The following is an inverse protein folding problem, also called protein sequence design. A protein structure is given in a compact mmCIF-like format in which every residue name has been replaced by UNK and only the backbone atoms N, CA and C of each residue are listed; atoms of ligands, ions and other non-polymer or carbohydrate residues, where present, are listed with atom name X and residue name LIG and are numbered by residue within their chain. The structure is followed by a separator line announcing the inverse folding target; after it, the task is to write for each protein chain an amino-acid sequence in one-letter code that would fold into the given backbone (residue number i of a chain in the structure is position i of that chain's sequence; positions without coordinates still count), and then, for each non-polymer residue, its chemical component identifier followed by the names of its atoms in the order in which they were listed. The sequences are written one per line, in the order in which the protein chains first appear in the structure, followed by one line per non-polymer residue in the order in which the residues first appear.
data_IF_405498181262
#
_entry.id   IF_405498181262
#
_cell.length_a   1.000
_cell.length_b   1.000
_cell.length_c   1.000
_cell.angle_alpha   90.00
_cell.angle_beta   90.00
_cell.angle_gamma   90.00
#
_symmetry.space_group_name_H-M   'P 1'
#
loop_
_entity.id
_entity.type
_entity.pdbx_description
1 polymer ?
#
# COMPACT_ATOMS: atom_id res chain seq x y z
N UNK A 1 1.13 7.07 -29.48
CA UNK A 1 0.14 7.19 -29.02
C UNK A 1 -0.08 7.35 -27.10
N UNK A 2 -0.03 8.43 -26.97
CA UNK A 2 -0.36 9.91 -26.79
C UNK A 2 -1.50 10.00 -26.10
N UNK A 3 -1.33 10.86 -24.83
CA UNK A 3 -2.08 11.71 -24.23
C UNK A 3 -3.38 11.33 -23.43
N UNK A 4 -3.75 10.62 -22.74
CA UNK A 4 -5.05 10.33 -22.07
C UNK A 4 -4.66 10.38 -20.22
N UNK A 5 -3.85 10.47 -19.96
CA UNK A 5 -4.37 10.75 -18.37
C UNK A 5 -5.31 11.51 -17.55
N UNK A 6 -5.61 12.99 -18.85
CA UNK A 6 -6.71 13.29 -18.26
C UNK A 6 -7.75 12.66 -19.51
N UNK A 7 -9.11 12.31 -18.88
CA UNK A 7 -9.99 12.16 -20.15
C UNK A 7 -10.75 13.20 -20.83
N UNK A 8 -10.32 12.98 -21.82
CA UNK A 8 -10.81 14.36 -23.13
C UNK A 8 -12.28 14.53 -23.12
N UNK A 9 -13.04 13.83 -22.35
CA UNK A 9 -14.53 14.41 -22.29
C UNK A 9 -15.10 14.83 -20.97
N UNK A 10 -14.06 14.53 -19.56
CA UNK A 10 -14.36 14.96 -18.54
C UNK A 10 -13.64 16.21 -17.97
N UNK A 11 -12.50 16.00 -18.63
CA UNK A 11 -10.89 16.66 -18.13
C UNK A 11 -10.41 15.99 -16.75
N UNK A 12 -10.73 15.09 -16.74
CA UNK A 12 -9.81 14.49 -15.30
C UNK A 12 -9.06 13.59 -15.47
N UNK A 13 -8.12 13.56 -14.10
CA UNK A 13 -7.21 12.35 -14.24
C UNK A 13 -7.53 11.13 -14.18
N UNK A 14 -7.40 10.03 -14.96
CA UNK A 14 -8.68 9.06 -15.23
C UNK A 14 -8.36 7.88 -13.81
N UNK A 15 -7.42 8.17 -13.40
CA UNK A 15 -6.71 7.00 -12.68
C UNK A 15 -6.39 7.69 -11.63
N UNK A 16 -6.64 7.49 -10.48
CA UNK A 16 -6.40 7.70 -8.98
C UNK A 16 -5.89 6.32 -7.84
N UNK A 17 -5.48 6.40 -7.45
CA UNK A 17 -6.16 5.51 -5.98
C UNK A 17 -5.00 5.85 -5.04
N UNK A 18 -4.82 4.98 -3.44
CA UNK A 18 -4.07 5.41 -2.25
C UNK A 18 -4.59 4.38 -1.57
N UNK A 19 -3.37 4.55 -0.41
CA UNK A 19 -3.23 3.85 0.72
C UNK A 19 -3.37 4.33 1.84
N UNK A 20 -4.00 3.78 3.23
CA UNK A 20 -4.44 3.75 4.25
C UNK A 20 -2.63 3.55 4.82
N UNK A 21 -2.37 5.15 5.71
CA UNK A 21 -1.16 4.73 6.53
C UNK A 21 -1.65 4.76 7.76
N UNK A 22 -0.47 5.13 8.87
CA UNK A 22 -0.97 5.58 10.19
C UNK A 22 -1.47 7.04 10.54
N UNK A 23 -2.94 7.62 10.81
CA UNK A 23 -2.98 8.54 11.22
C UNK A 23 -3.58 9.29 9.91
N UNK A 24 -3.74 8.64 8.60
CA UNK A 24 -3.44 9.41 7.15
C UNK A 24 -3.63 8.74 6.37
N UNK A 25 -3.86 9.31 4.89
CA UNK A 25 -4.07 8.42 3.28
C UNK A 25 -3.43 8.96 2.77
N UNK A 26 -2.15 8.17 2.19
CA UNK A 26 -1.35 8.27 0.71
C UNK A 26 -2.23 7.97 -0.66
N UNK A 27 -2.33 9.30 -1.15
CA UNK A 27 -2.88 9.27 -2.43
C UNK A 27 -1.93 9.16 -4.04
N UNK A 28 -2.10 8.71 -4.94
CA UNK A 28 -1.69 8.72 -6.21
C UNK A 28 -2.08 8.88 -7.24
N UNK A 29 -1.71 9.80 -7.91
CA UNK A 29 -2.32 9.97 -9.68
C UNK A 29 -0.53 9.58 -10.98
N UNK A 30 -1.36 9.54 -11.76
CA UNK A 30 -0.08 8.79 -12.57
C UNK A 30 1.24 9.56 -12.40
N UNK A 31 1.63 10.85 -12.02
CA UNK A 31 2.92 11.07 -12.20
C UNK A 31 2.93 12.22 -10.74
N UNK A 32 2.09 12.10 -9.93
CA UNK A 32 2.33 12.62 -8.13
C UNK A 32 1.86 11.70 -7.31
N UNK A 33 2.35 12.28 -6.30
CA UNK A 33 1.99 11.40 -5.46
C UNK A 33 1.88 12.46 -3.58
N UNK A 34 0.79 12.15 -2.58
CA UNK A 34 0.90 12.58 -2.05
C UNK A 34 0.29 12.12 -0.60
N UNK A 35 1.14 12.40 0.46
CA UNK A 35 0.32 11.65 1.57
C UNK A 35 0.18 13.02 3.34
N UNK A 36 -1.14 12.78 3.15
CA UNK A 36 -1.74 13.71 4.27
C UNK A 36 -1.76 13.24 5.84
N UNK A 37 -1.36 13.13 6.85
CA UNK A 37 -1.06 12.06 8.17
C UNK A 37 -1.85 13.38 8.96
N UNK A 38 -2.92 13.11 10.07
CA UNK A 38 -3.00 14.28 10.98
C UNK A 38 -2.41 13.64 12.24
N UNK A 39 -1.40 14.42 12.92
CA UNK A 39 -0.53 14.43 14.01
C UNK A 39 -1.39 14.35 15.14
N UNK A 40 -0.99 13.99 16.46
CA UNK A 40 -1.96 13.36 17.83
C UNK A 40 -2.28 14.90 18.42
N UNK A 41 -1.63 15.75 18.14
CA UNK A 41 -1.89 17.38 18.97
C UNK A 41 -2.65 17.84 17.54
N UNK A 42 -3.33 17.35 16.82
CA UNK A 42 -4.09 18.10 15.77
C UNK A 42 -3.27 18.83 14.15
N UNK A 43 -2.44 18.86 14.12
CA UNK A 43 -1.55 19.48 13.29
C UNK A 43 -1.67 18.43 11.93
N UNK A 44 -1.70 18.75 10.68
CA UNK A 44 -1.93 18.31 9.13
C UNK A 44 -0.13 18.67 8.45
N UNK A 45 -0.16 17.03 8.59
CA UNK A 45 1.46 17.20 7.78
C UNK A 45 1.20 16.58 6.10
N UNK A 46 1.74 17.30 5.42
CA UNK A 46 1.31 16.74 3.78
C UNK A 46 2.60 16.93 3.65
N UNK A 47 2.87 15.50 3.03
CA UNK A 47 4.15 15.12 1.81
C UNK A 47 3.80 15.45 0.78
N UNK A 48 3.96 15.92 -0.19
CA UNK A 48 4.50 15.59 -1.72
C UNK A 48 5.08 15.89 -2.41
N UNK A 49 5.35 14.36 -2.95
CA UNK A 49 6.55 14.10 -4.08
C UNK A 49 6.62 13.17 -5.47
N UNK A 50 6.85 13.17 -6.39
CA UNK A 50 6.70 12.54 -7.93
C UNK A 50 6.55 11.40 -7.55
N UNK A 51 5.72 10.92 -8.52
CA UNK A 51 5.69 9.37 -8.79
C UNK A 51 7.11 8.97 -9.69
N UNK A 52 8.33 7.94 -8.92
CA UNK A 52 9.63 8.08 -9.88
C UNK A 52 9.18 7.11 -9.81
N UNK A 53 9.31 6.28 -11.65
CA UNK A 53 9.17 4.75 -12.26
C UNK A 53 10.62 4.32 -12.66
N UNK A 54 10.85 3.36 -12.13
CA UNK A 54 12.19 2.72 -12.50
C UNK A 54 12.46 2.21 -13.88
N UNK A 55 11.10 2.05 -14.66
CA UNK A 55 10.93 1.70 -15.80
C UNK A 55 11.84 2.17 -16.92
N UNK A 56 12.37 3.33 -16.35
CA UNK A 56 12.76 4.27 -17.82
C UNK A 56 14.10 4.11 -18.52
N UNK A 57 15.17 2.84 -18.16
CA UNK A 57 16.47 2.46 -18.60
C UNK A 57 16.33 1.37 -19.15
N UNK A 58 15.39 0.20 -19.02
CA UNK A 58 15.14 -1.11 -19.61
C UNK A 58 13.82 -1.20 -20.11
N UNK A 59 13.76 -1.31 -21.77
CA UNK A 59 12.61 -2.02 -22.85
C UNK A 59 12.15 -3.43 -21.99
N UNK A 60 12.96 -4.03 -21.60
CA UNK A 60 12.65 -5.53 -21.70
C UNK A 60 11.43 -5.87 -20.38
N UNK A 61 11.81 -4.60 -19.43
CA UNK A 61 10.68 -5.04 -18.58
C UNK A 61 9.18 -4.92 -18.27
N UNK A 62 8.70 -4.19 -19.33
CA UNK A 62 7.41 -4.02 -20.20
C UNK A 62 6.94 -4.99 -20.24
N UNK A 63 7.15 -6.19 -20.55
CA UNK A 63 6.63 -7.05 -20.55
C UNK A 63 5.40 -7.75 -19.56
N UNK A 64 4.40 -7.91 -19.63
CA UNK A 64 3.44 -8.01 -19.05
C UNK A 64 3.54 -9.15 -18.06
N UNK A 65 4.11 -9.96 -17.88
CA UNK A 65 4.89 -10.89 -16.51
C UNK A 65 5.80 -9.93 -15.77
N UNK A 66 6.99 -9.58 -16.17
CA UNK A 66 7.89 -8.79 -15.70
C UNK A 66 7.64 -7.78 -15.08
N UNK A 67 6.33 -6.83 -15.82
CA UNK A 67 5.69 -5.47 -15.30
C UNK A 67 5.15 -5.54 -14.23
N UNK A 68 3.92 -6.50 -14.11
CA UNK A 68 3.57 -6.51 -12.81
C UNK A 68 4.46 -6.87 -11.29
N UNK A 69 5.85 -7.38 -11.89
CA UNK A 69 6.44 -7.57 -10.33
C UNK A 69 7.27 -6.18 -10.09
N UNK A 70 7.64 -5.49 -10.94
CA UNK A 70 8.25 -4.03 -11.21
C UNK A 70 7.46 -3.14 -10.39
N UNK A 71 6.05 -3.27 -10.87
CA UNK A 71 4.80 -2.40 -10.45
C UNK A 71 4.46 -2.79 -8.77
N UNK A 72 4.64 -3.85 -8.37
CA UNK A 72 4.27 -4.22 -6.98
C UNK A 72 5.93 -3.72 -6.20
N UNK A 73 6.98 -4.12 -6.66
CA UNK A 73 8.18 -3.26 -6.12
C UNK A 73 8.25 -1.80 -5.68
N UNK A 74 8.04 -1.37 -7.08
CA UNK A 74 7.91 0.40 -6.73
C UNK A 74 6.60 0.86 -5.67
N UNK A 75 5.24 -0.58 -6.07
CA UNK A 75 4.40 0.36 -4.73
C UNK A 75 4.23 -0.22 -3.72
N UNK A 76 5.06 -1.01 -3.27
CA UNK A 76 5.85 -1.67 -2.16
C UNK A 76 6.59 -0.89 -1.23
N UNK A 77 8.18 -0.13 -2.00
CA UNK A 77 8.87 0.43 -1.81
C UNK A 77 7.97 2.00 -1.34
N UNK A 78 7.41 2.35 -2.38
CA UNK A 78 6.60 3.81 -1.77
C UNK A 78 5.39 3.89 -0.85
N UNK A 79 4.99 2.13 -0.27
CA UNK A 79 4.47 2.40 0.42
C UNK A 79 4.80 1.89 2.15
N UNK A 80 5.78 1.50 1.99
CA UNK A 80 7.07 1.64 3.24
C UNK A 80 7.36 2.92 3.35
N UNK A 81 7.89 3.60 2.47
CA UNK A 81 7.68 4.70 2.79
C UNK A 81 7.16 5.82 3.67
N UNK A 82 5.98 5.78 2.56
CA UNK A 82 4.30 6.06 3.15
C UNK A 82 3.97 5.94 4.73
N UNK A 83 4.63 4.77 5.13
CA UNK A 83 3.94 4.21 6.23
C UNK A 83 5.18 4.95 7.79
N UNK A 84 6.20 4.51 6.98
CA UNK A 84 7.66 5.35 8.02
C UNK A 84 7.64 6.73 7.93
N UNK A 85 6.93 7.39 6.71
CA UNK A 85 6.68 9.11 7.27
C UNK A 85 5.54 8.99 7.73
N UNK A 86 4.50 8.29 8.08
CA UNK A 86 3.30 8.43 8.79
C UNK A 86 3.32 7.89 10.17
N UNK A 87 4.63 7.29 10.19
CA UNK A 87 4.90 6.48 11.78
C UNK A 87 5.83 7.73 12.86
N UNK A 88 6.34 8.20 11.69
CA UNK A 88 7.36 9.65 12.73
C UNK A 88 6.25 10.39 12.96
N UNK A 89 5.23 11.19 12.24
CA UNK A 89 4.41 11.82 12.54
C UNK A 89 3.22 11.61 13.36
N UNK A 90 3.00 10.24 13.37
CA UNK A 90 1.73 9.72 14.17
C UNK A 90 2.56 9.78 15.83
N UNK A 91 3.87 10.46 16.03
CA UNK A 91 4.58 9.79 17.16
C UNK A 91 4.92 8.84 17.63
N UNK A 92 5.51 7.90 17.31
CA UNK A 92 5.17 6.73 17.12
C UNK A 92 7.18 6.51 17.35
N UNK A 93 7.75 7.72 17.03
CA UNK A 93 9.52 8.17 17.29
C UNK A 93 9.70 8.43 18.43
N UNK A 94 9.04 9.68 19.08
CA UNK A 94 10.13 10.00 20.14
C UNK A 94 9.55 9.23 21.29
N UNK A 95 8.88 8.43 21.27
CA UNK A 95 9.04 7.42 22.47
C UNK A 95 10.20 6.76 23.24
N UNK A 96 11.13 6.76 21.84
CA UNK A 96 12.39 6.08 21.43
C UNK A 96 13.56 7.32 23.11
N UNK A 97 13.61 8.64 22.94
CA UNK A 97 14.16 9.66 23.79
C UNK A 97 14.16 9.75 24.94
N UNK A 98 12.80 9.55 25.69
CA UNK A 98 12.72 9.39 26.86
C UNK A 98 12.84 8.64 27.83
N UNK A 99 13.41 7.64 27.88
CA UNK A 99 13.37 6.37 28.38
C UNK A 99 15.00 5.81 28.58
N UNK A 100 15.94 6.91 28.33
CA UNK A 100 17.19 6.59 28.55
C UNK A 100 17.93 7.72 30.29
N UNK A 101 16.82 8.81 30.32
CA UNK A 101 17.47 9.23 31.19
C UNK A 101 16.51 9.81 32.57
N UNK A 102 15.33 9.45 32.71
CA UNK A 102 14.99 9.36 34.24
C UNK A 102 14.72 8.13 35.41
N UNK A 103 15.52 7.60 35.30
CA UNK A 103 15.78 6.07 36.39
C UNK A 103 16.21 7.61 37.74
N UNK A 104 15.65 8.28 37.98
CA UNK A 104 15.87 9.18 39.21
C UNK A 104 14.81 10.09 39.72
N UNK A 105 13.60 9.99 39.58
CA UNK A 105 12.49 10.97 40.87
C UNK A 105 11.52 10.15 40.50
N UNK A 106 10.72 9.31 41.65
CA UNK A 106 9.89 9.76 42.69
C UNK A 106 8.50 9.05 41.95
N UNK A 107 7.81 8.39 42.45
CA UNK A 107 6.60 7.58 41.98
C UNK A 107 5.82 8.70 42.20
N UNK A 108 4.19 8.52 41.39
CA UNK A 108 2.96 8.55 42.12
C UNK A 108 2.12 8.25 39.94
N UNK A 109 1.14 7.37 40.64
CA UNK A 109 0.47 6.59 39.76
C UNK A 109 -0.02 7.63 38.70
N UNK A 110 0.23 7.28 37.32
CA UNK A 110 -0.17 7.97 36.07
C UNK A 110 -0.57 6.82 35.28
N UNK A 111 -1.56 6.90 34.42
CA UNK A 111 -2.72 5.87 33.64
C UNK A 111 -1.83 5.27 32.25
N UNK A 112 -1.76 3.94 32.43
CA UNK A 112 -0.84 3.31 31.18
C UNK A 112 -1.67 3.65 29.35
N UNK A 113 -0.34 4.16 28.74
CA UNK A 113 -0.59 4.68 27.59
C UNK A 113 -0.95 3.34 26.22
N UNK A 114 -1.31 4.27 25.46
CA UNK A 114 -1.73 3.51 23.93
C UNK A 114 -0.69 3.32 22.79
N UNK A 115 0.19 3.90 23.49
CA UNK A 115 1.71 4.48 22.42
C UNK A 115 2.63 2.96 21.77
N UNK A 116 2.63 1.88 23.27
CA UNK A 116 3.11 0.65 22.88
C UNK A 116 2.89 0.08 21.66
N UNK A 117 1.47 0.16 21.65
CA UNK A 117 0.45 -1.05 20.64
C UNK A 117 0.20 -0.11 19.35
N UNK A 118 0.36 1.23 19.01
CA UNK A 118 0.97 1.49 18.15
C UNK A 118 2.45 1.46 17.12
N UNK A 119 3.29 1.41 17.83
CA UNK A 119 4.08 1.08 17.24
C UNK A 119 4.51 -0.52 16.91
N UNK A 120 3.50 -1.65 17.41
CA UNK A 120 3.77 -3.05 17.29
C UNK A 120 2.31 -3.18 16.07
N UNK A 121 1.38 -2.01 15.49
CA UNK A 121 0.66 -1.88 14.55
C UNK A 121 1.71 -1.16 13.24
N UNK A 122 2.51 -0.10 13.79
CA UNK A 122 3.10 0.54 12.37
C UNK A 122 4.35 -0.72 11.86
N UNK A 123 4.93 -1.46 12.42
CA UNK A 123 6.17 -2.28 12.12
C UNK A 123 5.46 -3.72 11.69
N UNK A 124 4.09 -4.11 11.63
CA UNK A 124 3.45 -5.11 11.57
C UNK A 124 2.61 -4.83 10.08
N UNK A 125 2.18 -3.53 10.12
CA UNK A 125 1.50 -2.80 8.77
C UNK A 125 2.78 -2.64 7.98
N UNK A 126 3.72 -2.36 8.06
CA UNK A 126 5.15 -1.86 7.19
C UNK A 126 5.26 -3.32 6.54
N UNK A 127 5.05 -4.92 7.35
CA UNK A 127 6.29 -5.76 6.75
C UNK A 127 4.63 -7.20 6.49
N UNK A 128 3.41 -6.38 6.19
CA UNK A 128 2.13 -7.57 6.10
C UNK A 128 2.00 -6.99 4.77
N UNK A 129 1.76 -8.15 4.11
CA UNK A 129 1.09 -8.15 2.27
C UNK A 129 -0.24 -7.36 2.56
N UNK A 130 -0.96 -6.85 3.99
CA UNK A 130 -2.27 -6.36 3.49
C UNK A 130 -2.14 -5.31 2.79
N UNK A 131 -0.94 -4.08 2.58
CA UNK A 131 -0.97 -3.01 1.83
C UNK A 131 -1.31 -3.14 0.36
N UNK A 132 -2.40 -2.40 0.04
CA UNK A 132 -3.15 -2.11 -1.41
C UNK A 132 -1.97 -1.35 -2.38
N UNK A 133 -0.61 -1.17 -2.27
CA UNK A 133 0.00 -0.28 -2.94
C UNK A 133 0.39 -0.91 -4.69
N UNK A 134 0.17 -2.81 -4.66
CA UNK A 134 -0.10 -3.37 -5.89
C UNK A 134 -1.12 -2.92 -7.10
N UNK A 135 -1.99 -1.94 -6.66
CA UNK A 135 -2.92 -2.19 -7.43
C UNK A 135 -3.56 -0.51 -8.82
N UNK A 136 -2.40 0.14 -8.39
CA UNK A 136 -2.34 1.93 -9.44
C UNK A 136 -1.84 1.33 -10.75
N UNK A 137 -2.40 1.47 -11.89
CA UNK A 137 -1.52 1.44 -13.18
C UNK A 137 -0.74 2.58 -14.05
N UNK A 138 0.61 2.08 -14.36
CA UNK A 138 1.37 3.73 -14.62
C UNK A 138 0.77 3.77 -15.61
N UNK A 139 1.08 5.36 -16.69
CA UNK A 139 1.32 5.99 -17.77
C UNK A 139 2.16 6.66 -17.84
N UNK A 140 3.78 6.35 -18.27
CA UNK A 140 4.93 7.06 -19.45
C UNK A 140 5.22 8.41 -19.62
N UNK A 141 6.36 8.86 -19.23
CA UNK A 141 7.19 9.67 -20.31
C UNK A 141 8.38 10.40 -19.59
N UNK A 142 9.44 9.87 -19.54
CA UNK A 142 10.52 10.43 -20.47
C UNK A 142 11.89 11.25 -19.86
N UNK A 143 13.16 10.86 -19.99
CA UNK A 143 14.31 11.09 -18.87
C UNK A 143 14.85 12.66 -19.42
N UNK A 144 15.17 13.42 -18.48
CA UNK A 144 16.61 13.52 -17.74
C UNK A 144 18.04 14.22 -18.95
N UNK A 145 18.94 15.18 -18.85
CA UNK A 145 19.40 15.49 -17.46
C UNK A 145 20.19 17.16 -18.04
N UNK A 146 20.48 17.99 -17.20
CA UNK A 146 21.44 18.82 -17.04
C UNK A 146 20.52 20.48 -17.72
N UNK A 147 20.84 21.75 -16.96
CA UNK A 147 22.05 22.15 -16.43
C UNK A 147 21.41 23.56 -15.60
N UNK A 148 22.17 23.65 -14.97
CA UNK A 148 22.07 25.41 -13.89
C UNK A 148 21.17 26.46 -14.51
N UNK A 149 20.96 27.49 -13.34
CA UNK A 149 20.44 28.26 -13.60
C UNK A 149 19.04 29.47 -13.44
N UNK A 150 19.41 30.13 -12.64
CA UNK A 150 18.14 31.15 -12.45
C UNK A 150 17.02 31.33 -11.96
N UNK A 151 17.43 31.94 -10.57
CA UNK A 151 16.30 32.85 -9.61
C UNK A 151 15.42 33.22 -10.24
N UNK A 152 13.89 33.51 -9.81
CA UNK A 152 13.78 35.36 -9.17
C UNK A 152 12.29 35.01 -8.32
N UNK A 153 12.55 35.97 -7.32
CA UNK A 153 11.60 35.66 -6.29
C UNK A 153 9.89 35.83 -6.12
N UNK A 154 9.11 35.66 -5.00
CA UNK A 154 8.25 36.42 -4.13
C UNK A 154 6.55 35.73 -4.54
N UNK A 155 6.82 34.65 -3.13
CA UNK A 155 5.67 34.59 -2.62
C UNK A 155 5.97 34.07 -1.17
N UNK A 156 6.11 35.39 -0.49
CA UNK A 156 6.59 34.75 1.24
C UNK A 156 5.29 34.62 2.01
N UNK A 157 5.41 33.53 2.34
CA UNK A 157 4.51 32.92 3.74
C UNK A 157 5.46 31.72 4.57
N UNK A 158 5.87 32.02 5.51
CA UNK A 158 6.75 31.90 6.88
C UNK A 158 6.60 29.97 6.26
N UNK A 159 7.34 29.24 5.56
CA UNK A 159 8.15 28.00 5.22
C UNK A 159 8.76 27.86 6.36
N UNK A 160 8.71 27.70 7.21
CA UNK A 160 9.74 26.50 8.18
C UNK A 160 10.07 25.54 7.19
N UNK A 161 11.16 25.69 7.10
CA UNK A 161 11.79 24.19 6.33
C UNK A 161 12.32 23.56 7.71
N UNK A 162 11.89 22.99 7.30
CA UNK A 162 11.83 21.89 9.32
C UNK A 162 13.16 20.84 8.48
N UNK A 163 14.41 21.57 9.30
CA UNK A 163 16.03 20.66 9.31
C UNK A 163 15.61 19.95 9.90
N UNK A 164 16.27 18.49 9.75
CA UNK A 164 15.97 17.03 9.76
C UNK A 164 17.38 16.73 10.46
N UNK A 165 17.55 16.58 12.37
CA UNK A 165 18.57 16.82 12.48
C UNK A 165 19.04 15.45 13.06
N UNK A 166 18.00 14.13 13.10
CA UNK A 166 17.96 13.05 13.53
C UNK A 166 18.03 12.05 12.59
N UNK A 167 18.32 11.62 11.64
CA UNK A 167 18.69 10.38 11.08
C UNK A 167 18.00 9.33 11.62
N UNK A 168 16.83 8.20 11.15
CA UNK A 168 16.05 7.05 12.12
C UNK A 168 16.63 6.11 12.76
N UNK A 169 15.89 5.07 12.71
CA UNK A 169 16.84 3.98 13.39
C UNK A 169 17.32 3.58 12.23
N UNK A 170 18.58 2.52 12.64
CA UNK A 170 19.87 2.67 11.92
C UNK A 170 19.40 1.88 10.49
N UNK A 171 20.30 2.04 9.51
CA UNK A 171 19.28 1.65 8.06
C UNK A 171 19.59 -0.26 8.29
N UNK A 172 20.47 -0.53 8.91
CA UNK A 172 20.10 -1.83 9.51
C UNK A 172 18.98 -2.26 10.72
N UNK A 173 18.66 -1.90 11.32
CA UNK A 173 17.82 -2.03 11.83
C UNK A 173 16.04 -2.22 11.48
N UNK A 174 16.13 -0.94 10.36
CA UNK A 174 15.05 -0.82 9.03
C UNK A 174 14.96 -2.55 8.19
N UNK A 175 16.57 -3.01 8.19
CA UNK A 175 16.71 -3.83 6.93
C UNK A 175 16.44 -5.10 7.91
N UNK A 176 16.58 -4.84 9.32
CA UNK A 176 16.14 -6.41 10.12
C UNK A 176 14.94 -6.98 9.90
N UNK A 177 13.90 -5.57 10.34
CA UNK A 177 12.78 -5.36 10.76
C UNK A 177 11.80 -6.02 9.14
N UNK A 178 12.20 -5.29 7.84
CA UNK A 178 11.74 -5.81 6.87
C UNK A 178 12.10 -7.56 6.39
N UNK A 179 13.31 -7.99 6.87
CA UNK A 179 13.61 -9.33 6.76
C UNK A 179 13.09 -10.32 7.18
N UNK A 180 12.66 -9.93 9.31
CA UNK A 180 11.85 -10.66 9.48
C UNK A 180 10.78 -11.16 9.33
N UNK A 181 9.78 -9.31 8.86
CA UNK A 181 8.59 -9.68 8.45
C UNK A 181 8.03 -10.43 6.72
N UNK A 182 9.00 -10.11 6.46
CA UNK A 182 9.41 -10.94 4.96
C UNK A 182 9.06 -12.63 5.64
N UNK A 183 10.05 -12.75 6.13
CA UNK A 183 10.41 -14.13 6.99
C UNK A 183 9.57 -14.87 7.78
N UNK A 184 8.59 -13.90 8.66
CA UNK A 184 7.28 -14.52 9.13
C UNK A 184 6.53 -14.66 8.21
N UNK A 185 6.21 -13.71 6.81
CA UNK A 185 4.88 -13.83 5.88
C UNK A 185 5.46 -15.15 5.21
N UNK A 186 6.78 -15.35 4.56
CA UNK A 186 6.83 -16.62 4.10
C UNK A 186 6.32 -18.15 4.88
N UNK A 187 6.46 -18.05 5.89
CA UNK A 187 6.28 -18.85 7.50
C UNK A 187 5.00 -18.69 7.67
N UNK A 188 4.44 -18.13 7.35
CA UNK A 188 2.57 -17.96 7.99
C UNK A 188 1.81 -18.44 6.40
N UNK A 189 2.37 -17.77 5.05
CA UNK A 189 1.58 -18.15 3.80
C UNK A 189 1.90 -18.96 2.90
N UNK A 190 3.44 -19.03 3.06
CA UNK A 190 3.93 -20.31 2.40
C UNK A 190 4.41 -21.72 3.38
N UNK A 191 4.99 -21.83 4.11
CA UNK A 191 5.44 -22.52 5.12
C UNK A 191 4.39 -23.63 5.61
N UNK A 192 3.60 -22.99 6.23
CA UNK A 192 2.45 -23.12 7.34
C UNK A 192 1.70 -24.20 6.31
N UNK A 193 0.46 -23.42 5.35
CA UNK A 193 -0.58 -24.29 4.69
C UNK A 193 0.41 -25.46 3.91
N UNK A 194 1.38 -25.22 3.65
CA UNK A 194 1.94 -26.42 2.77
C UNK A 194 2.66 -27.58 3.96
N UNK A 195 2.59 -27.17 5.23
CA UNK A 195 3.46 -28.11 6.14
C UNK A 195 2.03 -28.93 6.65
N UNK A 196 1.05 -27.87 6.97
CA UNK A 196 -0.31 -28.63 7.05
C UNK A 196 -1.00 -29.39 6.13
N UNK A 197 -0.77 -29.29 5.37
CA UNK A 197 -1.34 -30.02 4.06
C UNK A 197 -0.99 -31.18 3.95
N UNK A 198 0.66 -31.17 4.24
CA UNK A 198 1.31 -32.21 4.12
C UNK A 198 1.10 -33.04 5.73
N UNK A 199 1.02 -32.75 6.93
CA UNK A 199 0.27 -33.08 7.95
C UNK A 199 -1.07 -34.25 7.95
N UNK A 200 -2.00 -33.38 6.97
CA UNK A 200 -2.99 -34.28 6.37
C UNK A 200 -2.92 -35.46 5.83
N UNK A 201 -1.80 -35.84 5.64
CA UNK A 201 -1.54 -37.13 4.76
C UNK A 201 -1.79 -36.63 3.06
N UNK A 202 -2.20 -35.64 2.43
CA UNK A 202 -2.01 -35.14 1.48
C UNK A 202 -0.26 -35.58 0.52
N UNK A 203 0.15 -35.90 -0.73
CA UNK A 203 1.41 -35.77 -1.18
C UNK A 203 1.49 -34.42 -2.27
N UNK A 204 2.22 -33.87 -2.15
CA UNK A 204 2.72 -32.62 -2.58
C UNK A 204 2.94 -32.73 -4.40
N UNK A 205 3.26 -33.83 -4.78
CA UNK A 205 3.01 -34.92 -5.92
C UNK A 205 1.37 -33.98 -7.49
N UNK A 206 0.32 -34.50 -6.35
CA UNK A 206 -0.64 -34.53 -7.20
C UNK A 206 -1.36 -33.12 -6.32
N UNK A 207 -2.86 -32.99 -7.70
CA UNK A 207 -3.45 -31.65 -7.99
C UNK A 207 -4.09 -31.64 -6.45
N UNK A 208 -5.09 -32.63 -5.66
CA UNK A 208 -5.63 -32.37 -4.86
C UNK A 208 -4.39 -31.71 -3.60
N UNK A 209 -3.26 -31.90 -3.10
CA UNK A 209 -2.48 -31.23 -2.14
C UNK A 209 -2.67 -29.46 -2.77
N UNK A 210 -2.78 -29.01 -4.14
CA UNK A 210 -2.47 -27.20 -4.08
C UNK A 210 -4.06 -27.17 -4.02
N UNK A 211 -5.13 -27.72 -4.13
CA UNK A 211 -6.18 -27.78 -3.95
C UNK A 211 -6.35 -27.31 -2.25
N UNK A 212 -6.26 -28.32 -1.51
CA UNK A 212 -6.29 -27.77 -0.06
C UNK A 212 -5.18 -27.17 0.42
N UNK A 213 -3.89 -27.36 -0.11
CA UNK A 213 -3.30 -26.10 0.21
C UNK A 213 -3.87 -24.50 0.15
N UNK A 214 -4.56 -24.61 -1.15
CA UNK A 214 -5.29 -23.38 -1.92
C UNK A 214 -6.22 -23.05 -0.18
N UNK A 215 -7.20 -23.70 -0.04
CA UNK A 215 -8.40 -23.68 1.04
C UNK A 215 -7.47 -23.28 2.38
N UNK A 216 -6.64 -23.57 2.84
CA UNK A 216 -5.45 -24.01 4.13
C UNK A 216 -5.23 -22.41 3.97
N UNK A 217 -3.95 -21.56 3.17
CA UNK A 217 -3.96 -20.40 2.64
C UNK A 217 -4.82 -19.20 2.67
N UNK A 218 -6.08 -19.75 2.13
CA UNK A 218 -7.25 -18.48 2.33
C UNK A 218 -7.85 -18.33 3.61
N UNK A 219 -7.77 -19.45 4.03
CA UNK A 219 -8.14 -19.91 6.30
C UNK A 219 -7.18 -18.96 6.70
N UNK A 220 -6.14 -19.01 6.48
CA UNK A 220 -5.05 -18.61 7.42
C UNK A 220 -5.17 -16.60 6.90
N UNK A 221 -4.79 -16.95 5.68
CA UNK A 221 -5.10 -15.44 5.67
C UNK A 221 -6.56 -14.45 5.99
N UNK A 222 -7.79 -14.73 6.34
CA UNK A 222 -8.88 -14.05 6.58
C UNK A 222 -8.71 -14.51 7.97
N UNK A 223 -8.39 -15.76 8.85
CA UNK A 223 -8.11 -15.98 9.90
C UNK A 223 -6.85 -14.69 10.67
N UNK A 224 -6.12 -14.75 9.78
CA UNK A 224 -4.73 -13.89 10.23
C UNK A 224 -4.99 -12.18 10.00
N UNK A 225 -6.32 -11.50 9.25
CA UNK A 225 -6.42 -10.52 8.94
C UNK A 225 -7.44 -9.98 9.75
N UNK A 226 -8.35 -11.10 10.12
CA UNK A 226 -9.82 -10.68 11.38
C UNK A 226 -8.80 -11.08 12.38
N UNK A 227 -7.55 -11.59 12.73
CA UNK A 227 -7.19 -11.66 13.85
C UNK A 227 -6.46 -10.16 14.44
N UNK A 228 -6.01 -9.49 13.39
CA UNK A 228 -5.60 -8.66 13.87
C UNK A 228 -6.40 -6.99 13.64
N UNK A 229 -7.60 -7.45 12.77
CA UNK A 229 -8.42 -6.54 12.80
C UNK A 229 -9.27 -5.89 13.80
N UNK A 230 -8.68 -6.65 15.31
CA UNK A 230 -9.10 -7.04 16.29
C UNK A 230 -8.09 -5.65 17.25
N UNK A 231 -7.22 -5.58 16.47
CA UNK A 231 -6.14 -4.47 17.43
C UNK A 231 -6.60 -2.74 17.22
N UNK A 232 -6.57 -1.89 18.11
CA UNK A 232 -7.17 -0.65 18.07
C UNK A 232 -6.61 0.06 16.78
N UNK A 233 -5.61 0.31 16.95
CA UNK A 233 -4.84 0.63 15.38
C UNK A 233 -4.73 0.19 14.16
N UNK A 234 -4.85 -0.98 14.14
CA UNK A 234 -5.27 -1.60 12.28
C UNK A 234 -6.82 -1.31 12.76
N UNK A 235 -7.67 -1.39 13.50
CA UNK A 235 -8.76 -0.32 12.99
C UNK A 235 -9.27 0.85 12.74
N UNK A 236 -8.18 1.48 13.25
CA UNK A 236 -7.86 2.86 13.11
C UNK A 236 -7.15 3.06 11.44
N UNK A 237 -6.14 2.44 11.41
CA UNK A 237 -5.97 2.31 9.93
C UNK A 237 -7.07 1.63 8.75
N UNK A 238 -7.61 0.43 8.86
CA UNK A 238 -8.80 0.24 8.42
C UNK A 238 -10.28 1.31 8.15
N UNK A 239 -10.33 2.35 9.46
CA UNK A 239 -11.64 3.15 8.85
C UNK A 239 -10.47 4.41 8.13
N UNK A 240 -9.39 4.97 7.95
CA UNK A 240 -8.72 5.50 7.09
C UNK A 240 -8.62 4.99 5.42
N UNK A 241 -8.88 3.29 5.44
CA UNK A 241 -9.33 2.67 4.13
C UNK A 241 -10.62 2.95 3.73
N UNK A 242 -11.21 3.22 4.73
CA UNK A 242 -12.66 3.37 4.22
C UNK A 242 -12.60 4.50 3.72
N UNK A 243 -12.29 5.62 4.19
CA UNK A 243 -12.11 7.35 4.18
C UNK A 243 -11.08 7.04 2.42
N UNK A 244 -10.04 6.68 2.49
CA UNK A 244 -9.67 6.33 1.07
C UNK A 244 -10.68 5.60 0.05
N UNK A 245 -11.44 4.96 0.14
CA UNK A 245 -12.27 4.40 -0.67
C UNK A 245 -13.14 5.71 -1.09
N UNK A 246 -14.03 6.29 0.05
CA UNK A 246 -15.49 7.35 -0.06
C UNK A 246 -14.55 8.20 -0.98
N UNK A 247 -13.20 8.96 -0.62
CA UNK A 247 -13.26 9.84 -1.48
C UNK A 247 -12.43 9.73 -2.98
N UNK A 248 -12.27 8.85 -3.49
CA UNK A 248 -11.87 7.99 -4.53
C UNK A 248 -13.38 8.19 -5.29
N UNK A 249 -14.03 7.54 -4.58
CA UNK A 249 -15.81 7.63 -5.09
C UNK A 249 -16.60 8.93 -5.74
N UNK A 250 -16.41 9.99 -4.54
CA UNK A 250 -16.81 10.99 -4.80
C UNK A 250 -15.72 11.90 -6.12
N UNK A 251 -14.83 11.24 -5.75
CA UNK A 251 -13.90 11.51 -7.55
C UNK A 251 -14.34 10.87 -8.98
N UNK A 252 -14.58 10.09 -8.70
CA UNK A 252 -15.05 8.82 -9.88
C UNK A 252 -16.50 9.54 -10.25
N UNK A 253 -17.04 9.92 -9.23
CA UNK A 253 -18.70 10.67 -9.84
C UNK A 253 -18.63 12.02 -10.27
N UNK A 254 -17.83 12.46 -10.04
CA UNK A 254 -18.06 13.60 -10.18
C UNK A 254 -18.47 14.54 -9.45
N UNK A 255 -18.48 14.61 -8.77
CA UNK A 255 -18.98 15.51 -7.40
C UNK A 255 -17.84 16.31 -6.60
N UNK A 256 -17.81 17.24 -6.16
CA UNK A 256 -17.08 18.22 -5.34
C UNK A 256 -16.70 17.21 -4.25
N UNK A 257 -15.16 17.09 -3.87
CA UNK A 257 -14.58 17.10 -2.79
C UNK A 257 -14.73 17.31 -1.37
N UNK A 258 -15.95 16.99 -0.78
CA UNK A 258 -16.25 17.11 0.66
C UNK A 258 -16.63 16.56 1.13
N UNK A 259 -16.26 16.71 2.43
CA UNK A 259 -17.30 15.13 3.46
C UNK A 259 -18.47 14.72 3.45
N UNK A 260 -19.05 15.64 2.64
CA UNK A 260 -20.83 15.76 3.14
C UNK A 260 -21.06 14.86 1.55
N UNK A 261 -19.94 14.81 0.60
CA UNK A 261 -20.57 14.14 -0.67
C UNK A 261 -19.67 12.61 -0.42
N UNK A 262 -18.94 12.08 0.32
CA UNK A 262 -18.08 11.35 0.97
C UNK A 262 -18.78 10.49 1.68
N UNK A 263 -19.55 11.07 2.59
CA UNK A 263 -20.32 10.24 3.45
C UNK A 263 -21.03 9.25 2.77
N UNK A 264 -22.06 9.72 1.77
CA UNK A 264 -22.72 9.19 0.84
C UNK A 264 -22.26 7.38 0.46
N UNK A 265 -20.68 7.77 -0.20
CA UNK A 265 -20.35 6.21 -0.70
C UNK A 265 -20.49 5.38 0.56
N UNK A 266 -19.93 4.19 -0.01
CA UNK A 266 -19.60 2.99 0.31
C UNK A 266 -17.96 2.65 0.50
N UNK A 267 -17.86 2.36 1.34
CA UNK A 267 -16.52 1.49 1.85
C UNK A 267 -15.74 0.59 1.08
N UNK A 268 -16.83 -0.17 -0.05
CA UNK A 268 -16.03 -1.27 -0.52
C UNK A 268 -15.58 -0.93 -1.79
N UNK A 269 -14.43 -0.78 -2.35
CA UNK A 269 -14.00 -0.71 -3.79
C UNK A 269 -14.14 -1.41 -4.59
N UNK A 270 -14.02 -1.85 -5.90
CA UNK A 270 -13.48 -3.16 -6.94
C UNK A 270 -12.15 -2.65 -7.36
N UNK A 271 -11.67 -1.66 -7.52
CA UNK A 271 -10.55 -1.54 -7.50
C UNK A 271 -9.24 -1.68 -6.21
N UNK A 272 -9.61 -2.04 -5.45
CA UNK A 272 -8.54 -1.32 -4.12
C UNK A 272 -7.14 -2.78 -4.22
N UNK A 273 -6.49 -2.82 -3.73
CA UNK A 273 -5.12 -3.50 -3.50
C UNK A 273 -5.50 -4.86 -2.65
N UNK A 274 -6.83 -4.70 -1.43
CA UNK A 274 -6.79 -6.17 -0.88
C UNK A 274 -7.51 -7.15 -1.99
N UNK A 275 -8.10 -7.10 -3.25
CA UNK A 275 -7.79 -7.68 -4.21
C UNK A 275 -7.03 -8.64 -4.52
N UNK A 276 -6.13 -8.02 -4.61
CA UNK A 276 -4.36 -8.30 -5.37
C UNK A 276 -4.22 -9.50 -4.27
N UNK A 277 -4.39 -9.02 -2.93
CA UNK A 277 -3.83 -10.10 -2.13
C UNK A 277 -4.54 -11.37 -2.26
N UNK A 278 -5.79 -11.63 -2.48
CA UNK A 278 -6.79 -12.49 -2.71
C UNK A 278 -6.23 -13.13 -4.30
N UNK A 279 -6.21 -12.20 -5.15
CA UNK A 279 -5.95 -12.76 -6.88
C UNK A 279 -4.42 -13.45 -6.47
N UNK A 280 -3.86 -13.07 -5.97
CA UNK A 280 -2.00 -13.60 -5.68
C UNK A 280 -2.47 -15.32 -5.31
N UNK A 281 -3.28 -15.47 -4.37
CA UNK A 281 -3.52 -16.62 -3.62
C UNK A 281 -4.20 -17.30 -5.03
N UNK A 282 -5.37 -16.88 -5.08
CA UNK A 282 -6.27 -17.80 -6.27
C UNK A 282 -5.55 -17.88 -7.61
N UNK A 283 -4.50 -17.07 -8.23
CA UNK A 283 -3.88 -17.40 -9.03
C UNK A 283 -2.63 -18.47 -8.74
N UNK A 284 -2.16 -18.33 -7.48
CA UNK A 284 -1.31 -19.32 -6.94
C UNK A 284 -1.62 -20.74 -7.08
N UNK A 285 -2.56 -21.25 -6.87
CA UNK A 285 -3.77 -22.58 -6.63
C UNK A 285 -3.51 -22.81 -7.80
N UNK A 286 -4.26 -22.08 -9.00
CA UNK A 286 -3.69 -22.47 -10.50
C UNK A 286 -2.60 -22.46 -10.92
N UNK A 287 -1.66 -21.53 -10.59
CA UNK A 287 -0.52 -21.95 -11.54
C UNK A 287 0.27 -22.91 -10.58
N UNK A 288 -0.06 -23.50 -9.42
CA UNK A 288 0.56 -24.41 -8.63
C UNK A 288 -0.04 -25.57 -9.26
N UNK A 289 -1.29 -25.35 -9.02
CA UNK A 289 -1.59 -26.89 -9.22
C UNK A 289 -1.61 -27.29 -10.85
N UNK A 290 -1.32 -26.45 -11.61
CA UNK A 290 -0.70 -26.59 -13.26
C UNK A 290 0.32 -27.06 -13.23
N UNK A 291 1.78 -26.23 -12.82
CA UNK A 291 3.03 -26.56 -13.09
C UNK A 291 3.09 -27.91 -12.42
N UNK A 292 3.33 -27.88 -11.18
CA UNK A 292 3.40 -29.51 -10.44
C UNK A 292 3.21 -30.72 -11.06
N UNK A 293 2.40 -30.47 -12.39
CA UNK A 293 1.96 -31.97 -12.89
C UNK A 293 3.24 -32.08 -14.20
N UNK A 294 3.66 -30.81 -14.27
CA UNK A 294 5.06 -30.98 -15.07
C UNK A 294 6.04 -31.07 -14.77
N UNK A 295 6.16 -30.59 -13.35
CA UNK A 295 7.70 -30.67 -12.79
C UNK A 295 8.19 -32.24 -12.26
N UNK A 296 9.18 -32.16 -12.62
CA UNK A 296 10.05 -33.57 -11.61
C UNK A 296 9.98 -33.92 -10.65
N UNK A 297 8.99 -34.96 -10.67
CA UNK A 297 8.47 -36.11 -9.48
C UNK A 297 9.76 -36.68 -9.01
N UNK A 298 9.82 -36.77 -7.58
CA UNK A 298 10.41 -37.23 -6.66
C UNK A 298 10.62 -38.09 -5.68
N UNK A 299 9.73 -39.21 -6.41
CA UNK A 299 9.17 -40.77 -5.27
C UNK A 299 9.91 -40.89 -4.11
N UNK A 300 11.25 -41.19 -4.53
CA UNK A 300 12.33 -41.59 -3.86
C UNK A 300 13.11 -41.21 -2.93
N UNK A 301 12.64 -39.88 -2.98
CA UNK A 301 13.23 -39.24 -1.87
C UNK A 301 12.53 -39.07 -0.51
N UNK A 302 13.55 -38.66 0.60
CA UNK A 302 12.92 -38.85 1.82
C UNK A 302 11.53 -37.32 1.55
N UNK A 303 10.82 -38.13 2.51
CA UNK A 303 9.16 -36.81 2.42
C UNK A 303 9.91 -35.08 2.61
N UNK A 304 10.65 -35.51 3.85
CA UNK A 304 10.86 -34.22 4.46
C UNK A 304 11.73 -33.16 3.43
N UNK A 305 12.77 -33.95 2.64
CA UNK A 305 13.19 -33.05 1.60
C UNK A 305 12.90 -32.78 0.60
N UNK A 306 11.92 -33.77 0.37
CA UNK A 306 10.56 -33.35 -1.08
C UNK A 306 10.24 -32.31 -0.64
N UNK A 307 9.34 -31.99 0.03
CA UNK A 307 8.53 -30.67 0.55
C UNK A 307 9.37 -29.66 0.98
N UNK A 308 10.88 -29.65 1.50
CA UNK A 308 11.97 -28.20 1.00
C UNK A 308 11.73 -28.43 -0.52
N UNK A 309 12.16 -28.99 -0.90
CA UNK A 309 12.55 -28.89 -2.53
C UNK A 309 11.42 -28.28 -3.38
N UNK A 310 10.17 -28.78 -3.13
CA UNK A 310 8.85 -28.13 -3.28
C UNK A 310 8.62 -26.74 -2.83
N UNK A 311 9.23 -26.41 -1.70
CA UNK A 311 8.68 -25.02 -1.52
C UNK A 311 9.38 -24.04 -2.09
N UNK A 312 11.01 -24.50 -2.14
CA UNK A 312 11.76 -23.83 -3.14
C UNK A 312 11.79 -23.79 -4.67
N UNK A 313 11.16 -24.83 -4.87
CA UNK A 313 10.59 -24.46 -6.15
C UNK A 313 9.39 -23.37 -6.61
N UNK A 314 8.32 -23.11 -5.51
CA UNK A 314 7.55 -22.24 -5.14
C UNK A 314 7.84 -21.43 -5.28
N UNK A 315 8.64 -20.45 -4.66
CA UNK A 315 9.67 -19.41 -4.21
C UNK A 315 9.86 -18.55 -5.82
N UNK A 316 10.56 -18.96 -6.78
CA UNK A 316 10.28 -18.41 -8.42
C UNK A 316 9.25 -18.40 -9.05
N UNK A 317 8.13 -19.33 -8.72
CA UNK A 317 7.24 -18.91 -9.39
C UNK A 317 5.98 -18.12 -8.91
N UNK A 318 6.63 -17.51 -7.85
CA UNK A 318 5.98 -16.19 -7.13
C UNK A 318 6.05 -14.71 -8.31
N UNK A 319 7.18 -14.81 -9.15
CA UNK A 319 7.18 -14.35 -10.00
C UNK A 319 6.34 -13.95 -11.02
N UNK A 320 6.14 -15.34 -11.86
CA UNK A 320 4.66 -15.30 -12.76
C UNK A 320 3.00 -14.98 -11.96
N UNK A 321 2.87 -15.53 -10.51
CA UNK A 321 1.71 -15.24 -9.77
C UNK A 321 1.32 -14.20 -9.87
N UNK A 322 2.60 -13.04 -9.16
CA UNK A 322 2.41 -11.73 -8.92
C UNK A 322 2.40 -11.08 -10.23
N UNK A 323 2.88 -11.02 -11.31
CA UNK A 323 3.07 -10.60 -12.74
C UNK A 323 1.62 -10.96 -13.06
N UNK A 324 0.27 -12.10 -13.47
CA UNK A 324 -0.62 -12.36 -13.48
C UNK A 324 -1.68 -11.80 -12.88
N UNK A 325 -1.82 -11.75 -11.04
CA UNK A 325 -2.74 -11.06 -10.52
C UNK A 325 -2.45 -9.38 -10.78
N UNK A 326 -1.44 -9.13 -11.11
CA UNK A 326 -1.14 -7.79 -11.61
C UNK A 326 -2.11 -7.11 -13.01
N UNK A 327 -2.18 -8.10 -13.92
CA UNK A 327 -2.75 -7.84 -15.22
C UNK A 327 -4.15 -8.08 -15.19
N UNK A 328 -4.68 -8.82 -14.12
CA UNK A 328 -5.83 -9.49 -13.92
C UNK A 328 -6.40 -7.42 -13.47
N UNK A 329 -5.68 -7.55 -12.11
CA UNK A 329 -6.34 -6.34 -11.76
C UNK A 329 -6.26 -4.92 -12.80
N UNK A 330 -5.43 -4.34 -13.57
CA UNK A 330 -4.82 -3.36 -14.55
C UNK A 330 -6.32 -4.08 -15.45
N UNK A 331 -6.52 -5.11 -15.58
CA UNK A 331 -7.82 -5.14 -16.82
C UNK A 331 -9.09 -4.72 -16.13
N UNK A 332 -9.12 -5.16 -15.11
CA UNK A 332 -10.42 -5.06 -14.36
C UNK A 332 -10.60 -3.42 -13.97
N UNK A 333 -9.35 -2.69 -13.55
CA UNK A 333 -9.43 -1.28 -13.83
C UNK A 333 -9.50 -0.61 -15.22
N UNK A 334 -9.19 -1.37 -16.24
CA UNK A 334 -9.19 -0.80 -17.58
C UNK A 334 -11.09 -0.83 -18.00
N UNK A 335 -11.25 -2.32 -17.51
CA UNK A 335 -13.04 -2.69 -18.22
C UNK A 335 -13.98 -3.10 -16.65
N UNK A 336 -13.89 -2.19 -16.24
CA UNK A 336 -14.69 -2.52 -14.74
C UNK A 336 -16.39 -2.83 -15.34
N UNK A 337 -16.85 -3.05 -16.09
CA UNK A 337 -18.05 -3.51 -16.55
C UNK A 337 -18.31 -5.25 -17.00
N UNK A 338 -16.92 -5.52 -17.15
CA UNK A 338 -17.05 -7.00 -17.70
C UNK A 338 -17.36 -8.19 -16.67
N UNK A 339 -18.16 -8.68 -17.04
CA UNK A 339 -19.05 -9.78 -15.52
C UNK A 339 -17.81 -10.76 -15.48
N UNK A 340 -17.14 -10.81 -15.93
CA UNK A 340 -16.03 -11.99 -15.74
C UNK A 340 -14.82 -11.55 -14.92
N UNK A 341 -14.42 -10.63 -15.21
CA UNK A 341 -13.84 -9.59 -14.25
C UNK A 341 -14.28 -9.40 -13.16
N UNK A 342 -15.80 -9.05 -13.23
CA UNK A 342 -16.68 -9.07 -11.65
C UNK A 342 -16.48 -10.04 -10.86
N UNK A 343 -16.79 -11.17 -11.44
CA UNK A 343 -16.83 -12.19 -10.76
C UNK A 343 -15.58 -13.00 -10.56
N UNK A 344 -14.56 -12.31 -11.01
CA UNK A 344 -12.87 -13.02 -10.56
C UNK A 344 -12.73 -11.46 -9.45
N UNK A 345 -13.02 -11.19 -9.50
CA UNK A 345 -12.60 -9.58 -7.94
C UNK A 345 -13.51 -9.81 -7.03
N UNK A 346 -14.78 -10.46 -6.97
CA UNK A 346 -15.51 -10.16 -6.20
C UNK A 346 -15.04 -10.88 -4.90
N UNK A 347 -14.23 -11.64 -4.93
CA UNK A 347 -13.73 -11.92 -3.38
C UNK A 347 -13.19 -11.27 -2.56
N UNK A 348 -11.81 -10.45 -3.71
CA UNK A 348 -11.51 -9.62 -3.12
C UNK A 348 -11.75 -8.06 -2.38
N UNK A 349 -13.41 -7.72 -3.09
CA UNK A 349 -14.29 -6.94 -2.28
C UNK A 349 -14.63 -7.56 -0.85
N UNK A 350 -15.10 -8.92 -0.65
CA UNK A 350 -15.69 -9.42 0.40
C UNK A 350 -14.47 -9.38 1.28
N UNK A 351 -13.31 -9.48 1.07
CA UNK A 351 -12.28 -9.19 2.29
C UNK A 351 -12.34 -8.09 2.57
N UNK A 352 -12.87 -6.95 2.01
CA UNK A 352 -12.95 -5.47 2.47
C UNK A 352 -13.95 -5.45 3.77
N UNK A 353 -15.15 -6.19 3.30
CA UNK A 353 -15.87 -6.10 5.07
C UNK A 353 -15.29 -6.32 6.10
N UNK A 354 -13.82 -7.07 5.86
CA UNK A 354 -12.65 -7.04 7.58
C UNK A 354 -11.43 -6.08 7.23
N UNK A 355 -11.18 -5.50 5.76
CA UNK A 355 -9.99 -4.65 5.96
C UNK A 355 -10.38 -3.57 5.66
N UNK A 356 -11.65 -2.99 5.61
CA UNK A 356 -12.14 -1.39 5.83
C UNK A 356 -13.24 -1.09 7.21
N UNK A 357 -13.06 -0.10 8.09
CA UNK A 357 -14.19 0.37 8.59
C UNK A 357 -14.26 1.45 8.35
N UNK A 358 -15.73 2.03 8.70
CA UNK A 358 -16.49 3.20 8.43
C UNK A 358 -15.77 4.42 9.32
N UNK A 359 -15.11 5.49 8.21
CA UNK A 359 -14.61 6.48 8.78
C UNK A 359 -15.22 7.75 9.63
N UNK A 360 -14.68 8.24 10.67
CA UNK A 360 -15.28 9.43 10.61
C UNK A 360 -15.16 10.73 9.97
N UNK A 361 -15.00 11.95 10.88
CA UNK A 361 -15.08 12.78 9.42
C UNK A 361 -14.00 13.38 9.34
N UNK A 362 -13.26 13.84 10.45
CA UNK A 362 -11.88 13.90 10.59
C UNK A 362 -11.24 13.01 9.36
N UNK A 363 -11.51 11.93 9.23
CA UNK A 363 -10.18 10.48 8.25
C UNK A 363 -11.13 11.15 7.03
N UNK A 364 -12.26 11.50 7.19
CA UNK A 364 -12.66 12.08 5.56
C UNK A 364 -12.00 13.13 4.86
N UNK A 365 -11.87 13.82 6.32
CA UNK A 365 -11.35 15.21 5.81
C UNK A 365 -9.75 15.42 5.38
N UNK A 366 -8.90 14.33 5.99
CA UNK A 366 -7.10 13.83 5.91
C UNK A 366 -7.42 13.17 4.22
N UNK A 367 -8.38 12.06 4.03
CA UNK A 367 -8.14 11.54 2.58
C UNK A 367 -8.60 12.47 1.61
N UNK A 368 -10.00 13.21 1.32
CA UNK A 368 -10.21 14.07 0.15
C UNK A 368 -8.76 15.56 0.60
N UNK A 369 -8.14 15.77 1.25
CA UNK A 369 -7.43 16.89 1.71
C UNK A 369 -5.70 16.32 0.62
N UNK A 370 -5.73 14.82 0.93
CA UNK A 370 -4.27 14.18 0.30
C UNK A 370 -4.90 13.94 -1.14
N UNK A 371 -6.36 13.80 -1.04
CA UNK A 371 -6.48 13.82 -2.59
C UNK A 371 -6.33 14.98 -3.55
N UNK A 372 -7.11 16.27 -3.20
CA UNK A 372 -7.39 16.96 -3.84
C UNK A 372 -5.69 17.97 -3.91
N UNK A 373 -4.46 17.68 -2.84
CA UNK A 373 -3.18 17.66 -2.94
C UNK A 373 -2.48 17.07 -4.20
N UNK A 374 -2.90 16.09 -4.23
CA UNK A 374 -2.32 14.72 -4.79
C UNK A 374 -2.32 15.64 -6.90
N UNK A 375 -3.84 15.81 -6.75
CA UNK A 375 -4.31 16.24 -8.32
C UNK A 375 -3.87 17.73 -8.33
N UNK A 376 -3.86 18.67 -7.44
CA UNK A 376 -3.36 19.82 -7.41
C UNK A 376 -1.79 19.90 -8.11
N UNK A 377 -0.98 19.18 -7.76
CA UNK A 377 0.51 18.48 -8.13
C UNK A 377 0.17 17.93 -9.13
N UNK A 378 -0.67 16.95 -9.48
CA UNK A 378 -0.66 16.47 -11.28
C UNK A 378 -1.02 17.42 -12.22
N UNK A 379 -1.75 18.45 -12.09
CA UNK A 379 -1.74 19.59 -12.66
C UNK A 379 -0.81 20.44 -12.60
N UNK A 380 0.07 20.80 -11.86
CA UNK A 380 1.19 21.46 -11.96
C UNK A 380 1.86 21.28 -12.57
N UNK A 381 2.10 19.38 -12.12
CA UNK A 381 3.51 18.83 -12.74
C UNK A 381 2.81 18.40 -14.40
N UNK A 382 1.44 18.43 -14.78
CA UNK A 382 1.52 18.55 -16.74
C UNK A 382 1.26 19.87 -16.94
N UNK A 383 1.57 21.20 -15.86
CA UNK A 383 1.18 22.20 -16.74
C UNK A 383 2.59 23.20 -17.12
N UNK A 384 3.69 22.82 -15.84
CA UNK A 384 5.40 22.82 -15.81
C UNK A 384 5.99 21.56 -16.54
N UNK A 385 6.79 22.83 -17.45
CA UNK A 385 7.81 21.52 -17.35
C UNK A 385 8.68 21.47 -16.88
N UNK A 386 9.03 21.97 -15.66
CA UNK A 386 9.91 22.32 -14.71
C UNK A 386 9.55 21.08 -13.57
N UNK A 387 11.02 20.90 -13.04
CA UNK A 387 10.54 19.15 -11.69
C UNK A 387 10.62 20.06 -10.43
N UNK A 388 9.11 19.95 -10.14
CA UNK A 388 9.30 20.60 -8.90
C UNK A 388 9.68 19.48 -8.02
N UNK A 389 10.39 19.80 -6.80
CA UNK A 389 10.56 19.03 -6.03
C UNK A 389 9.88 18.69 -4.49
N UNK A 390 9.77 17.27 -4.21
CA UNK A 390 9.16 17.09 -2.89
C UNK A 390 9.49 17.92 -2.22
N UNK A 391 8.11 17.86 -1.25
CA UNK A 391 8.32 19.42 -0.21
C UNK A 391 7.41 18.47 1.10
N UNK A 392 7.54 18.93 2.37
CA UNK A 392 7.16 18.59 3.45
C UNK A 392 6.44 19.67 3.74
N UNK A 393 5.38 20.06 4.24
CA UNK A 393 4.12 20.67 4.76
C UNK A 393 3.43 20.79 6.16
N UNK A 394 3.83 21.85 7.05
CA UNK A 394 3.16 21.26 8.21
C UNK A 394 1.98 22.81 8.56
N UNK A 395 1.11 22.38 8.70
CA UNK A 395 -0.12 23.06 9.19
C UNK A 395 -0.81 22.80 10.73
N UNK A 396 -0.95 23.60 11.28
CA UNK A 396 -1.73 23.99 12.72
C UNK A 396 -3.17 23.72 12.25
N UNK A 397 -3.69 24.11 11.13
CA UNK A 397 -5.36 23.36 10.84
C UNK A 397 -5.42 22.96 9.39
N UNK A 398 -6.55 22.26 9.82
CA UNK A 398 -7.05 22.05 8.53
C UNK A 398 -7.45 22.40 7.42
N UNK A 399 -7.76 23.85 8.56
CA UNK A 399 -8.24 24.98 7.44
C UNK A 399 -7.10 25.52 6.30
N UNK A 400 -5.67 25.86 7.14
CA UNK A 400 -4.52 26.43 6.63
C UNK A 400 -4.17 25.55 5.39
N UNK A 401 -4.19 23.94 6.02
CA UNK A 401 -3.75 23.09 5.07
C UNK A 401 -4.31 23.70 3.65
N UNK A 402 -5.90 23.27 4.01
CA UNK A 402 -6.85 23.40 2.96
C UNK A 402 -6.81 24.70 1.74
N UNK A 403 -6.61 25.79 2.26
CA UNK A 403 -6.08 27.23 1.77
C UNK A 403 -5.03 27.22 1.30
N UNK A 404 -3.85 26.32 1.35
CA UNK A 404 -2.84 26.10 0.74
C UNK A 404 -2.66 25.86 -0.35
N UNK A 405 -4.00 24.95 -1.13
CA UNK A 405 -4.52 24.63 -2.30
C UNK A 405 -5.07 25.30 -3.10
N UNK A 406 -5.93 26.78 -2.79
CA UNK A 406 -6.41 27.44 -3.40
C UNK A 406 -5.17 28.77 -3.96
#
# INVERSE_FOLDING_TARGET
MSVLTVNKNTGKVAHVGGQAVIEGVMMRSPNSFAVCVRAPDGRIVLREDRWHSIWTKLKFLRWPLLRGTVVLVEAMWNGISSLTFSAKWAGLEDDKADKSDDKKANGKNGQADGAGHRKEAAEFLAGAPINGAAASSPANGAHAITDTSHVDPQHDSPVEEVNDPDSPLSEWAMAATVMVSLGFSILLFVVLPHALTAMLGFDASHWQFHAIDGIIKVTVLVAYIWGISLMPDIRRVFEYHGAEHKAIFVYEHDLPLTVENARGFVRFHPRCGTSFLFLVIATSIIIFSLAFVFLPQFPDMNPVLRNFIYIFIKIPLMFPVAGISYEIIRLNGKYPDNPVLKVLTRPGVWLQHITTREPDDDQLEVALLSLKKCLWREEKVAASDVELAGDTQLFESFQDATESLT
#
